data_IF_548843398267
#
_entry.id   IF_548843398267
#
_cell.length_a   1.000
_cell.length_b   1.000
_cell.length_c   1.000
_cell.angle_alpha   90.00
_cell.angle_beta   90.00
_cell.angle_gamma   90.00
#
_symmetry.space_group_name_H-M   'P 1'
#
loop_
_entity.id
_entity.type
_entity.pdbx_description
1 polymer ?
#
# COMPACT_ATOMS: atom_id res chain seq x y z
N UNK A 1 34.91 1.12 -49.16
CA UNK A 1 33.55 1.50 -48.47
C UNK A 1 32.75 0.01 -47.47
N UNK A 2 32.89 0.14 -46.64
CA UNK A 2 32.60 -0.95 -45.98
C UNK A 2 31.93 -0.55 -44.74
N UNK A 3 30.39 -1.35 -44.87
CA UNK A 3 29.33 -0.68 -44.34
C UNK A 3 29.19 -1.28 -42.79
N UNK A 4 29.71 -0.32 -41.91
CA UNK A 4 29.06 -0.94 -40.33
C UNK A 4 27.72 -1.33 -39.87
N UNK A 5 27.09 -2.86 -39.78
CA UNK A 5 25.98 -2.86 -38.93
C UNK A 5 26.21 -3.01 -38.06
N UNK A 6 25.22 -1.80 -37.01
CA UNK A 6 24.93 -1.76 -35.65
C UNK A 6 24.13 -2.54 -35.22
N UNK A 7 24.18 -3.61 -34.78
CA UNK A 7 23.17 -4.24 -34.11
C UNK A 7 23.16 -4.28 -32.74
N UNK A 8 21.94 -3.23 -32.49
CA UNK A 8 21.99 -2.92 -31.06
C UNK A 8 20.83 -4.37 -30.50
N UNK A 9 21.36 -4.96 -29.45
CA UNK A 9 21.06 -6.35 -28.91
C UNK A 9 20.03 -5.37 -27.73
N UNK A 10 18.88 -5.74 -27.77
CA UNK A 10 17.72 -5.20 -26.68
C UNK A 10 17.87 -6.53 -25.58
N UNK A 11 18.52 -6.79 -24.69
CA UNK A 11 18.31 -7.70 -23.79
C UNK A 11 17.10 -7.41 -22.79
N UNK A 12 16.04 -8.11 -23.07
CA UNK A 12 15.21 -8.12 -21.93
C UNK A 12 15.43 -9.33 -20.96
N UNK A 13 16.06 -8.65 -19.50
CA UNK A 13 16.04 -9.25 -18.04
C UNK A 13 14.91 -9.79 -17.80
N UNK A 14 14.50 -11.02 -18.48
CA UNK A 14 13.16 -11.56 -17.25
C UNK A 14 13.58 -12.38 -16.37
N UNK A 15 13.66 -11.48 -14.99
CA UNK A 15 13.97 -11.93 -13.24
C UNK A 15 12.59 -12.72 -12.69
N UNK A 16 13.09 -14.09 -13.25
CA UNK A 16 12.14 -15.31 -12.41
C UNK A 16 12.29 -14.62 -11.13
N UNK A 17 11.49 -14.70 -10.66
CA UNK A 17 10.87 -14.43 -8.54
C UNK A 17 11.74 -15.82 -8.25
N UNK A 18 12.42 -15.38 -7.57
CA UNK A 18 12.84 -16.55 -6.76
C UNK A 18 11.93 -16.04 -5.51
N UNK A 19 11.32 -17.30 -4.67
CA UNK A 19 10.09 -17.32 -4.13
C UNK A 19 10.56 -16.74 -2.23
N UNK A 20 10.77 -15.67 -2.31
CA UNK A 20 10.78 -15.08 -0.96
C UNK A 20 9.38 -15.18 -0.21
N UNK A 21 9.09 -15.87 1.04
CA UNK A 21 8.30 -15.97 1.88
C UNK A 21 7.65 -14.40 2.21
N UNK A 22 6.48 -14.22 1.61
CA UNK A 22 6.10 -12.88 2.08
C UNK A 22 6.21 -12.37 3.45
N UNK A 23 6.48 -11.06 3.49
CA UNK A 23 6.13 -10.00 5.28
C UNK A 23 5.11 -10.43 5.04
N UNK A 24 4.27 -10.72 6.39
CA UNK A 24 2.83 -10.72 6.88
C UNK A 24 2.77 -9.78 7.97
N UNK A 25 1.66 -9.14 7.47
CA UNK A 25 1.26 -7.76 8.60
C UNK A 25 -0.38 -7.97 9.19
N UNK A 26 -0.77 -7.40 10.48
CA UNK A 26 -2.64 -8.35 10.47
C UNK A 26 -2.43 -9.26 10.96
N UNK A 27 -3.62 -9.43 11.39
CA UNK A 27 -3.78 -10.83 12.26
C UNK A 27 -4.27 -12.14 11.32
N UNK A 28 -4.70 -11.60 10.36
CA UNK A 28 -5.41 -12.46 9.47
C UNK A 28 -4.41 -13.13 8.44
N UNK A 29 -3.65 -12.01 7.92
CA UNK A 29 -1.96 -12.47 7.09
C UNK A 29 -0.96 -13.46 7.98
N UNK A 30 -1.03 -13.15 9.19
CA UNK A 30 0.09 -14.10 10.14
C UNK A 30 -0.52 -15.33 10.55
N UNK A 31 -1.57 -15.71 10.29
CA UNK A 31 -2.51 -16.79 10.68
C UNK A 31 -3.01 -17.81 9.48
N UNK A 32 -2.69 -17.09 8.18
CA UNK A 32 -2.60 -17.65 6.77
C UNK A 32 -1.62 -19.49 7.12
N UNK A 33 -2.47 -20.09 6.40
CA UNK A 33 -1.55 -21.37 6.25
C UNK A 33 -0.33 -21.90 4.91
N UNK A 34 0.13 -22.89 4.22
CA UNK A 34 1.17 -22.47 3.10
C UNK A 34 -0.26 -22.68 2.39
N UNK A 35 -1.07 -23.39 2.83
CA UNK A 35 -2.08 -23.71 1.45
C UNK A 35 -3.22 -22.31 1.30
N UNK A 36 -3.67 -21.82 2.55
CA UNK A 36 -4.28 -20.52 1.92
C UNK A 36 -2.81 -19.59 1.16
N UNK A 37 -2.34 -19.33 1.55
CA UNK A 37 -1.24 -18.79 0.76
C UNK A 37 -1.11 -18.88 -0.66
N UNK A 38 -1.04 -20.38 -1.31
CA UNK A 38 -0.87 -20.79 -2.46
C UNK A 38 -2.43 -20.32 -3.38
N UNK A 39 -3.25 -20.18 -2.41
CA UNK A 39 -4.65 -20.39 -2.70
C UNK A 39 -5.29 -19.18 -3.05
N UNK A 40 -4.50 -18.07 -2.53
CA UNK A 40 -4.61 -16.49 -2.25
C UNK A 40 -3.96 -16.30 -3.57
N UNK A 41 -2.22 -16.49 -3.71
CA UNK A 41 -0.99 -16.60 -5.35
C UNK A 41 -1.99 -17.22 -5.87
N UNK A 42 -3.40 -17.85 -6.29
CA UNK A 42 -4.06 -18.28 -7.41
C UNK A 42 -4.82 -16.99 -7.86
N UNK A 43 -5.27 -16.06 -6.86
CA UNK A 43 -6.27 -15.50 -7.22
C UNK A 43 -5.60 -14.22 -7.68
N UNK A 44 -4.24 -14.39 -7.69
CA UNK A 44 -3.38 -12.92 -8.32
C UNK A 44 -3.24 -12.83 -9.61
N UNK A 45 -2.90 -12.21 -10.27
CA UNK A 45 -2.56 -11.99 -11.75
C UNK A 45 -1.53 -13.03 -11.72
N UNK A 46 -1.37 -13.96 -13.04
CA UNK A 46 -0.59 -15.02 -13.46
C UNK A 46 0.94 -14.64 -12.83
N UNK A 47 1.38 -15.74 -12.05
CA UNK A 47 3.09 -15.89 -12.09
C UNK A 47 3.33 -14.38 -10.72
N UNK A 48 2.32 -13.94 -9.71
CA UNK A 48 2.75 -12.67 -9.61
C UNK A 48 2.74 -13.53 -7.83
N UNK A 49 3.94 -13.17 -7.39
CA UNK A 49 4.37 -13.38 -5.57
C UNK A 49 4.26 -12.55 -5.11
N UNK A 50 3.26 -12.30 -3.97
CA UNK A 50 3.25 -10.71 -3.18
C UNK A 50 4.96 -10.54 -2.55
N UNK A 51 5.13 -9.50 -2.07
CA UNK A 51 6.31 -9.49 -1.02
C UNK A 51 5.98 -9.05 0.41
N UNK A 52 4.59 -8.47 0.46
CA UNK A 52 4.04 -8.37 1.33
C UNK A 52 2.49 -8.83 1.44
N UNK A 53 2.20 -9.41 2.54
CA UNK A 53 1.06 -9.51 3.01
C UNK A 53 0.46 -8.87 3.69
N UNK A 54 -1.23 -7.72 4.27
CA UNK A 54 -1.66 -7.69 4.75
C UNK A 54 -3.07 -7.46 4.89
N UNK A 55 -3.64 -8.32 6.25
CA UNK A 55 -4.71 -8.94 6.47
C UNK A 55 -5.15 -8.81 7.87
N UNK A 56 -6.10 -7.70 7.71
CA UNK A 56 -7.13 -7.89 8.79
C UNK A 56 -8.60 -7.92 8.55
N UNK A 57 -9.28 -8.71 9.72
CA UNK A 57 -10.84 -8.71 9.83
C UNK A 57 -11.29 -8.25 8.87
N UNK A 58 -12.25 -8.51 8.36
CA UNK A 58 -13.17 -7.94 7.81
C UNK A 58 -14.42 -6.92 8.74
N UNK A 59 -14.75 -5.59 7.90
CA UNK A 59 -16.10 -5.06 8.06
C UNK A 59 -17.27 -5.78 8.22
N UNK A 60 -17.60 -6.43 7.05
CA UNK A 60 -18.16 -7.76 6.99
C UNK A 60 -18.46 -8.89 7.71
N UNK A 61 -19.48 -9.38 8.28
CA UNK A 61 -19.07 -10.51 9.05
C UNK A 61 -19.09 -11.99 8.75
N UNK A 62 -18.06 -12.82 8.52
CA UNK A 62 -17.90 -13.83 7.96
C UNK A 62 -17.29 -13.79 6.64
N UNK A 63 -16.51 -12.16 6.44
CA UNK A 63 -15.34 -12.64 5.32
C UNK A 63 -14.15 -11.96 5.86
N UNK A 64 -12.85 -12.13 5.17
CA UNK A 64 -11.84 -12.02 5.50
C UNK A 64 -10.95 -11.24 4.06
N UNK A 65 -10.15 -10.19 4.18
CA UNK A 65 -9.75 -9.49 3.29
C UNK A 65 -8.16 -9.47 3.20
N UNK A 66 -7.49 -9.80 2.11
CA UNK A 66 -5.83 -10.04 2.22
C UNK A 66 -5.19 -9.00 0.87
N UNK A 67 -4.57 -7.57 1.68
CA UNK A 67 -3.56 -7.33 0.73
C UNK A 67 -2.24 -7.52 0.19
N UNK A 68 -2.75 -7.85 -0.91
CA UNK A 68 -1.50 -8.50 -1.69
C UNK A 68 -0.13 -7.83 -2.56
N UNK A 69 0.94 -7.15 -1.63
CA UNK A 69 1.43 -5.86 -2.38
C UNK A 69 2.32 -6.98 -3.27
N UNK A 70 2.62 -6.48 -4.11
CA UNK A 70 3.32 -7.10 -5.40
C UNK A 70 4.75 -6.71 -5.76
N UNK A 71 5.57 -7.18 -6.45
CA UNK A 71 6.92 -6.61 -6.41
C UNK A 71 7.04 -5.13 -6.76
N UNK A 72 7.65 -4.14 -6.56
CA UNK A 72 7.92 -2.74 -6.70
C UNK A 72 8.35 -2.85 -8.68
N UNK A 73 6.64 -1.84 -8.95
CA UNK A 73 7.26 -1.78 -10.60
C UNK A 73 8.49 -0.37 -10.76
N UNK A 74 8.64 0.46 -9.87
CA UNK A 74 9.56 1.06 -9.82
C UNK A 74 9.88 1.49 -8.10
N UNK A 75 11.06 1.85 -7.97
CA UNK A 75 11.82 2.14 -6.79
C UNK A 75 13.33 2.87 -6.96
N UNK A 76 12.80 4.14 -6.49
CA UNK A 76 14.04 5.01 -6.19
C UNK A 76 14.43 4.66 -4.55
N UNK A 77 15.43 6.17 -4.11
CA UNK A 77 15.79 5.67 -2.99
C UNK A 77 14.85 6.48 -1.81
N UNK A 78 13.92 7.12 -2.46
CA UNK A 78 13.21 8.01 -1.64
C UNK A 78 11.71 7.78 -1.46
N UNK A 79 11.07 6.84 -2.48
CA UNK A 79 9.87 6.06 -3.51
C UNK A 79 10.14 4.48 -3.83
N UNK A 80 9.47 3.82 -3.00
CA UNK A 80 9.06 2.52 -4.16
C UNK A 80 7.15 2.38 -4.34
N UNK A 81 7.10 2.34 -5.59
CA UNK A 81 5.68 1.78 -5.91
C UNK A 81 4.85 0.59 -6.80
N UNK A 82 4.40 0.39 -6.68
CA UNK A 82 3.74 -0.93 -7.57
C UNK A 82 2.65 -1.55 -7.36
N UNK A 83 2.28 -2.63 -7.76
CA UNK A 83 1.03 -2.58 -7.51
C UNK A 83 0.46 -3.59 -6.23
N UNK A 84 -1.02 -2.97 -5.59
CA UNK A 84 -1.66 -3.84 -4.64
C UNK A 84 -2.59 -4.89 -4.75
N UNK A 85 -2.86 -5.96 -4.91
CA UNK A 85 -3.98 -6.89 -4.95
C UNK A 85 -4.57 -7.12 -3.54
N UNK A 86 -6.44 -6.81 -3.55
CA UNK A 86 -6.86 -7.27 -2.49
C UNK A 86 -7.97 -8.32 -3.10
N UNK A 87 -7.43 -9.52 -2.14
CA UNK A 87 -8.12 -10.81 -2.61
C UNK A 87 -9.43 -10.73 -1.28
N UNK A 88 -10.42 -11.64 -1.19
CA UNK A 88 -11.44 -11.68 -0.63
C UNK A 88 -12.02 -13.28 -0.46
N UNK A 89 -12.22 -13.88 0.97
CA UNK A 89 -13.15 -15.36 1.13
C UNK A 89 -13.48 -15.37 1.89
N UNK A 90 -15.01 -16.57 1.77
CA UNK A 90 -15.85 -16.50 2.76
C UNK A 90 -14.84 -17.55 4.32
N UNK A 91 -14.96 -17.22 5.75
CA UNK A 91 -14.68 -17.86 6.71
C UNK A 91 -15.83 -18.68 7.21
N UNK A 92 -17.30 -18.87 6.52
CA UNK A 92 -18.03 -19.87 6.95
C UNK A 92 -17.67 -20.92 6.62
N UNK A 93 -18.00 -22.31 7.06
CA UNK A 93 -17.89 -23.58 6.34
C UNK A 93 -19.23 -23.76 5.48
N UNK A 94 -18.86 -24.24 4.33
CA UNK A 94 -17.77 -24.80 3.88
C UNK A 94 -16.80 -23.41 3.19
N UNK A 95 -15.41 -22.98 3.85
CA UNK A 95 -14.77 -22.38 3.80
C UNK A 95 -14.35 -21.75 2.54
N UNK A 96 -14.55 -20.18 1.54
CA UNK A 96 -14.38 -20.27 0.28
C UNK A 96 -13.13 -20.33 -0.20
N UNK A 97 -13.04 -20.45 -1.82
CA UNK A 97 -12.13 -20.01 -2.42
C UNK A 97 -11.70 -18.08 -1.92
N UNK A 98 -10.74 -17.89 -2.53
CA UNK A 98 -9.67 -16.60 -2.51
C UNK A 98 -10.08 -16.13 -4.32
N UNK A 99 -10.81 -15.15 -3.54
CA UNK A 99 -11.26 -14.18 -4.67
C UNK A 99 -10.45 -12.84 -5.14
N UNK A 100 -10.52 -12.40 -6.45
CA UNK A 100 -9.97 -10.67 -6.52
C UNK A 100 -11.22 -10.06 -6.07
N UNK A 101 -10.74 -8.89 -4.71
CA UNK A 101 -12.05 -7.96 -4.47
C UNK A 101 -11.73 -6.85 -5.44
N UNK A 102 -10.13 -6.04 -5.71
CA UNK A 102 -9.78 -5.18 -6.10
C UNK A 102 -8.16 -5.16 -6.80
N UNK A 103 -7.91 -4.01 -7.35
CA UNK A 103 -6.83 -3.93 -7.63
C UNK A 103 -6.37 -2.81 -7.78
N UNK A 104 -5.53 -2.00 -7.25
CA UNK A 104 -4.88 -0.36 -6.69
C UNK A 104 -3.80 -0.92 -6.66
N UNK A 105 -2.85 0.38 -6.78
CA UNK A 105 -1.12 1.06 -6.93
C UNK A 105 -1.16 1.05 -5.64
N UNK A 106 0.25 0.98 -5.21
CA UNK A 106 0.45 1.43 -3.64
C UNK A 106 1.86 2.18 -3.82
N UNK A 107 2.12 2.86 -2.80
CA UNK A 107 3.28 4.00 -2.91
C UNK A 107 3.93 3.49 -1.26
N UNK A 108 5.25 3.60 -0.72
CA UNK A 108 6.47 3.31 0.19
C UNK A 108 6.96 4.50 0.64
N UNK A 109 7.44 5.42 1.03
CA UNK A 109 8.07 6.42 1.23
C UNK A 109 9.09 6.07 2.04
N UNK A 110 10.50 6.81 1.94
CA UNK A 110 11.62 6.11 2.88
C UNK A 110 11.45 7.08 3.85
N UNK A 111 12.09 5.81 4.93
CA UNK A 111 12.66 6.75 6.09
C UNK A 111 13.65 6.84 6.15
N UNK A 112 14.51 7.87 6.58
CA UNK A 112 16.06 7.84 6.64
C UNK A 112 16.51 6.51 7.35
N UNK A 113 17.53 5.98 6.61
CA UNK A 113 18.36 4.80 7.76
C UNK A 113 17.84 3.54 7.73
N UNK A 114 17.03 3.70 6.98
CA UNK A 114 15.53 2.53 7.26
C UNK A 114 15.28 2.04 5.96
N UNK A 115 15.39 0.55 5.20
CA UNK A 115 14.75 -0.02 4.22
C UNK A 115 13.49 -0.16 3.96
N UNK A 116 13.34 -0.21 3.21
CA UNK A 116 11.79 -0.41 2.81
C UNK A 116 11.36 -1.84 2.93
N UNK A 117 12.02 -2.43 2.96
CA UNK A 117 11.63 -4.56 3.57
C UNK A 117 11.75 -3.95 5.07
N UNK A 118 12.25 -3.45 5.98
CA UNK A 118 12.23 -3.26 7.65
C UNK A 118 11.31 -2.83 8.05
N UNK A 119 10.06 -3.70 8.27
CA UNK A 119 8.74 -3.35 8.28
C UNK A 119 8.68 -4.14 10.00
N UNK A 120 8.45 -3.09 10.89
CA UNK A 120 8.37 -3.95 12.11
C UNK A 120 7.05 -4.12 12.89
N UNK A 121 6.31 -3.79 12.10
CA UNK A 121 4.64 -4.74 12.63
C UNK A 121 3.36 -3.77 12.52
N UNK A 122 2.39 -4.21 12.81
CA UNK A 122 1.22 -3.16 12.30
C UNK A 122 1.12 -1.72 12.41
N UNK A 123 1.61 -1.41 13.19
CA UNK A 123 1.83 0.36 13.77
C UNK A 123 3.02 1.20 13.25
N UNK A 124 4.11 0.54 12.34
CA UNK A 124 5.27 0.62 11.72
C UNK A 124 5.13 1.94 10.44
N UNK A 125 5.63 3.05 10.44
CA UNK A 125 5.32 4.11 9.58
C UNK A 125 6.15 3.59 8.36
N UNK A 126 6.24 2.96 7.80
CA UNK A 126 7.46 2.44 7.25
C UNK A 126 6.63 1.92 6.26
N UNK A 127 5.40 0.97 6.49
CA UNK A 127 4.36 0.21 5.83
C UNK A 127 4.01 0.64 4.28
N UNK A 128 4.05 -0.19 3.30
CA UNK A 128 3.26 0.92 2.18
C UNK A 128 2.07 1.23 2.51
N UNK A 129 0.96 1.90 1.82
CA UNK A 129 -0.31 2.46 1.81
C UNK A 129 -0.59 2.60 -0.11
N UNK A 130 -1.60 2.12 0.16
CA UNK A 130 -2.89 2.54 -1.43
C UNK A 130 -2.83 4.03 -1.53
N UNK A 131 -2.73 3.60 -3.19
CA UNK A 131 -2.95 5.27 -3.89
C UNK A 131 -4.07 5.13 -4.83
N UNK A 132 -4.99 5.62 -4.34
CA UNK A 132 -6.45 5.67 -5.52
C UNK A 132 -6.67 7.12 -6.04
N UNK A 133 -6.58 7.05 -7.23
CA UNK A 133 -6.53 8.43 -8.15
C UNK A 133 -4.79 8.53 -8.72
N UNK A 134 -4.72 9.73 -9.57
CA UNK A 134 -3.55 9.94 -10.30
C UNK A 134 -3.13 10.83 -8.77
N UNK A 135 -1.49 10.60 -9.11
CA UNK A 135 -0.89 11.03 -8.00
C UNK A 135 0.73 10.68 -8.94
N UNK A 136 1.41 12.53 -8.56
CA UNK A 136 3.00 11.99 -9.31
C UNK A 136 3.41 11.47 -7.88
N UNK A 137 5.10 11.48 -8.40
CA UNK A 137 6.21 10.69 -7.35
C UNK A 137 6.60 11.93 -6.34
N UNK A 138 6.96 12.86 -6.43
CA UNK A 138 6.97 14.03 -5.81
C UNK A 138 5.80 14.63 -5.23
N UNK A 139 4.56 14.60 -5.39
CA UNK A 139 3.25 14.81 -4.53
C UNK A 139 3.05 13.91 -3.54
N UNK A 140 2.95 12.52 -3.65
CA UNK A 140 3.23 11.63 -2.73
C UNK A 140 4.51 11.40 -1.70
N UNK A 141 5.54 12.48 -2.59
CA UNK A 141 6.51 12.34 -1.37
C UNK A 141 6.46 13.59 -0.59
N UNK A 142 6.22 14.50 -0.84
CA UNK A 142 5.66 15.90 -0.48
C UNK A 142 4.58 15.75 0.85
N UNK A 143 3.62 14.94 0.28
CA UNK A 143 2.36 14.84 1.11
C UNK A 143 2.63 14.29 2.15
N UNK A 144 3.23 13.25 2.01
CA UNK A 144 3.85 12.08 3.55
C UNK A 144 4.66 12.93 3.87
N UNK A 145 5.93 13.52 3.62
CA UNK A 145 6.74 14.60 4.49
C UNK A 145 5.77 15.40 4.86
N UNK A 146 5.11 16.63 4.77
CA UNK A 146 4.27 17.47 5.40
C UNK A 146 3.27 16.59 5.99
N UNK A 147 2.58 15.37 6.45
CA UNK A 147 1.79 14.85 7.07
C UNK A 147 2.72 14.00 8.36
N UNK A 148 4.49 13.66 7.98
CA UNK A 148 4.55 13.33 8.80
C UNK A 148 5.98 14.37 9.75
N UNK A 149 5.83 15.53 9.39
CA UNK A 149 6.52 16.54 9.93
C UNK A 149 5.58 17.62 10.60
N UNK A 150 4.38 16.94 11.87
CA UNK A 150 3.60 17.78 12.57
C UNK A 150 2.75 19.09 12.20
N UNK A 151 2.20 18.56 11.18
CA UNK A 151 1.83 20.12 10.35
C UNK A 151 0.76 20.87 10.81
N UNK A 152 0.48 22.21 11.74
CA UNK A 152 -0.26 22.92 11.97
C UNK A 152 -1.61 22.46 11.68
N UNK A 153 -2.76 22.18 12.37
CA UNK A 153 -4.08 22.05 12.30
C UNK A 153 -4.69 22.58 13.20
N UNK A 154 -5.81 23.80 12.69
CA UNK A 154 -6.55 24.63 13.95
C UNK A 154 -7.34 24.04 14.35
N UNK A 155 -7.87 22.80 14.20
CA UNK A 155 -8.92 21.83 14.46
C UNK A 155 -8.71 21.19 16.03
N UNK A 156 -9.77 20.89 16.43
CA UNK A 156 -9.70 20.17 17.80
C UNK A 156 -8.55 18.57 17.67
N UNK A 157 -8.66 18.24 16.69
CA UNK A 157 -7.80 16.80 16.76
C UNK A 157 -7.07 16.88 16.51
N UNK A 158 -6.01 16.35 17.34
CA UNK A 158 -4.31 15.92 17.21
C UNK A 158 -3.92 15.11 15.91
N UNK A 159 -3.36 15.22 15.15
CA UNK A 159 -2.68 14.42 14.07
C UNK A 159 -1.66 13.23 14.55
N UNK A 160 -2.19 12.33 14.56
CA UNK A 160 -1.54 11.23 15.00
C UNK A 160 -0.45 10.82 14.52
N UNK A 161 1.20 9.89 14.53
CA UNK A 161 1.77 9.88 13.61
C UNK A 161 2.06 8.17 13.38
N UNK A 162 0.35 7.98 12.85
CA UNK A 162 0.11 6.84 12.87
C UNK A 162 0.52 6.53 11.08
N UNK A 163 0.93 5.22 10.88
CA UNK A 163 0.84 4.54 9.21
C UNK A 163 0.18 4.75 8.41
N UNK A 164 0.12 4.70 7.00
CA UNK A 164 -0.83 6.08 5.92
C UNK A 164 -1.40 3.91 5.91
N UNK A 165 -2.52 4.32 5.66
CA UNK A 165 -3.51 3.37 5.37
C UNK A 165 -3.76 3.42 3.24
N UNK A 166 -3.66 4.90 3.37
CA UNK A 166 -4.40 5.04 1.80
C UNK A 166 -4.37 6.36 1.61
N UNK A 167 -4.34 6.57 0.61
CA UNK A 167 -4.61 8.14 -0.14
C UNK A 167 -4.84 8.07 -1.39
N UNK A 168 -6.21 9.21 -1.17
CA UNK A 168 -7.21 9.15 -2.42
C UNK A 168 -7.28 10.20 -2.83
N UNK A 169 -7.36 10.62 -4.35
CA UNK A 169 -7.74 11.81 -5.12
C UNK A 169 -9.40 12.09 -4.63
N UNK A 170 -9.73 12.88 -4.89
CA UNK A 170 -11.29 13.16 -4.57
C UNK A 170 -11.73 13.94 -5.96
N UNK A 171 -12.83 13.83 -6.23
CA UNK A 171 -13.25 14.38 -7.37
C UNK A 171 -13.86 16.18 -7.41
N UNK A 172 -13.67 16.55 -6.10
CA UNK A 172 -13.05 18.23 -5.94
C UNK A 172 -11.12 18.41 -5.77
N UNK A 173 -10.72 17.69 -6.58
CA UNK A 173 -8.92 17.53 -5.99
C UNK A 173 -8.59 17.25 -4.53
N UNK A 174 -9.45 17.88 -4.04
CA UNK A 174 -8.69 17.76 -1.97
C UNK A 174 -8.10 16.09 -2.15
N UNK A 175 -7.43 16.11 -1.47
CA UNK A 175 -6.81 14.08 -1.10
C UNK A 175 -7.04 13.94 0.54
N UNK A 176 -7.82 13.09 0.26
CA UNK A 176 -8.09 11.88 1.85
C UNK A 176 -6.71 11.35 2.04
N UNK A 177 -6.70 11.34 2.92
CA UNK A 177 -5.29 10.77 3.31
C UNK A 177 -5.91 9.81 4.77
N UNK A 178 -6.04 8.27 5.05
CA UNK A 178 -6.36 7.05 5.62
C UNK A 178 -4.94 7.10 6.85
N UNK A 179 -5.14 6.97 7.79
CA UNK A 179 -3.76 6.77 8.97
C UNK A 179 -4.27 5.35 10.23
N UNK A 180 -3.67 4.28 10.02
CA UNK A 180 -4.29 3.60 11.34
C UNK A 180 -3.91 3.53 12.29
N UNK A 181 -4.31 3.40 13.31
CA UNK A 181 -4.23 3.53 15.26
C UNK A 181 -4.41 2.18 15.40
N UNK A 182 -5.42 1.42 15.01
CA UNK A 182 -5.07 -0.05 15.33
C UNK A 182 -6.54 -0.77 14.16
N UNK A 183 -6.45 -2.06 14.14
CA UNK A 183 -6.90 -3.26 13.56
C UNK A 183 -8.77 -2.36 14.07
N UNK A 184 -9.50 -1.84 12.67
CA UNK A 184 -11.32 -1.19 13.16
C UNK A 184 -10.58 0.26 13.28
N UNK A 185 -9.59 1.47 13.33
CA UNK A 185 -9.81 2.69 14.49
C UNK A 185 -8.39 3.12 13.27
N UNK A 186 -8.84 4.40 13.24
CA UNK A 186 -7.98 5.58 12.35
C UNK A 186 -8.26 6.49 12.20
N UNK A 187 -7.14 7.70 11.72
CA UNK A 187 -7.69 8.53 10.92
C UNK A 187 -8.06 8.89 9.51
N UNK A 188 -8.69 9.99 9.29
CA UNK A 188 -9.35 10.63 8.01
C UNK A 188 -8.79 11.80 7.89
N UNK A 189 -7.69 12.10 7.21
CA UNK A 189 -7.37 13.73 7.01
C UNK A 189 -7.74 14.28 5.46
N UNK A 190 -8.53 15.32 5.72
CA UNK A 190 -8.55 15.99 4.33
C UNK A 190 -7.56 16.86 4.05
N UNK A 191 -6.59 17.38 2.85
CA UNK A 191 -5.85 18.04 2.12
C UNK A 191 -6.09 19.14 1.21
N UNK A 192 -5.75 20.05 1.21
CA UNK A 192 -6.35 20.59 -0.42
C UNK A 192 -4.94 21.41 -0.71
N UNK A 193 -4.76 21.87 -1.85
CA UNK A 193 -3.68 22.35 -2.25
C UNK A 193 -3.92 23.48 -1.69
N UNK A 194 -2.79 24.94 -1.55
CA UNK A 194 -3.12 26.25 -1.22
C UNK A 194 -1.61 26.90 -1.73
N UNK A 195 -1.96 27.16 -3.13
CA UNK A 195 -0.61 27.38 -4.20
C UNK A 195 0.40 26.13 -4.24
N UNK A 196 1.63 26.35 -3.44
CA UNK A 196 2.82 25.41 -3.26
C UNK A 196 2.31 24.24 -2.50
N UNK A 197 2.12 24.86 -1.40
CA UNK A 197 2.20 23.82 -0.56
C UNK A 197 0.62 23.10 -0.07
N UNK A 198 0.35 21.97 1.27
CA UNK A 198 -0.65 21.89 1.40
C UNK A 198 -1.27 22.32 2.95
N UNK A 199 -2.82 22.53 2.45
CA UNK A 199 -3.56 22.71 4.33
C UNK A 199 -4.56 21.96 4.57
N UNK A 200 -4.30 21.25 5.76
CA UNK A 200 -5.45 20.44 6.44
C UNK A 200 -6.92 21.33 6.54
N UNK A 201 -7.44 20.92 5.89
CA UNK A 201 -9.26 21.00 6.10
C UNK A 201 -10.12 20.21 7.14
N UNK A 202 -9.72 18.95 7.14
CA UNK A 202 -10.62 18.47 8.26
C UNK A 202 -9.53 17.30 8.66
N UNK A 203 -9.77 16.58 10.24
CA UNK A 203 -9.32 15.47 10.69
C UNK A 203 -10.76 15.08 11.48
N UNK A 204 -10.72 13.75 11.11
CA UNK A 204 -11.73 12.67 11.79
C UNK A 204 -10.86 11.45 12.16
N UNK A 205 -11.98 10.89 13.55
CA UNK A 205 -11.73 9.95 13.45
C UNK A 205 -12.58 8.65 12.70
N UNK A 206 -12.20 8.04 12.43
CA UNK A 206 -13.21 6.69 11.20
C UNK A 206 -12.70 5.42 12.64
N UNK A 207 -14.10 4.04 12.67
CA UNK A 207 -14.41 3.71 13.43
C UNK A 207 -14.85 2.34 12.72
N UNK A 208 -14.81 0.92 12.25
CA UNK A 208 -14.66 -0.14 11.13
C UNK A 208 -15.62 -1.07 11.91
#
# INVERSE_FOLDING_TARGET
>A
MIKAAFQLAVLFAWFAQSGTTPLRTGDVARQLSEQDVAGLEAALPAGAKPWLLDGEPAQAPGLEYVAAYLSPTNTSPVLRRGMVVTVVRRIRPPVGEWSLLRTESYAQVAIPGRSFNDIQGDQDINRPFRVIGRFDDDELIRLVQFLRSDPPYRGPERIDPWPFLSMQRKADDSVQVMLRGSVGRGQAITLRQAGQDWVIVSVGMWIA
#
